data_IF_458391913574
#
_entry.id   IF_458391913574
#
_cell.length_a   1.000
_cell.length_b   1.000
_cell.length_c   1.000
_cell.angle_alpha   90.00
_cell.angle_beta   90.00
_cell.angle_gamma   90.00
#
_symmetry.space_group_name_H-M   'P 1'
#
loop_
_entity.id
_entity.type
_entity.pdbx_description
1 polymer ?
#
# COMPACT_ATOMS: atom_id res chain seq x y z
N UNK A 1 23.73 -27.71 6.10
CA UNK A 1 22.76 -27.68 5.03
C UNK A 1 21.28 -27.83 5.31
N UNK A 2 21.01 -28.49 7.05
CA UNK A 2 19.65 -28.32 7.12
C UNK A 2 18.75 -26.89 7.37
N UNK A 3 19.85 -25.89 7.62
CA UNK A 3 19.02 -24.21 7.96
C UNK A 3 18.21 -23.81 6.93
N UNK A 4 19.07 -23.64 5.87
CA UNK A 4 18.55 -23.28 4.90
C UNK A 4 17.29 -23.81 4.32
N UNK A 5 17.37 -25.28 3.88
CA UNK A 5 16.39 -25.77 4.01
C UNK A 5 15.24 -25.31 4.43
N UNK A 6 15.40 -25.80 5.59
CA UNK A 6 14.14 -25.63 6.67
C UNK A 6 14.11 -23.75 6.82
N UNK A 7 14.73 -22.91 6.51
CA UNK A 7 13.73 -21.85 6.16
C UNK A 7 13.06 -21.79 5.07
N UNK A 8 13.33 -22.43 3.80
CA UNK A 8 13.02 -21.74 2.89
C UNK A 8 11.51 -22.56 2.91
N UNK A 9 11.98 -24.04 3.61
CA UNK A 9 9.95 -24.88 3.96
C UNK A 9 9.36 -24.02 4.63
N UNK A 10 9.82 -22.88 5.38
CA UNK A 10 8.67 -22.37 6.39
C UNK A 10 8.27 -21.09 5.63
N UNK A 11 9.32 -20.50 4.80
CA UNK A 11 8.77 -19.33 3.73
C UNK A 11 7.87 -20.05 2.53
N UNK A 12 8.03 -21.18 2.28
CA UNK A 12 6.93 -21.46 1.36
C UNK A 12 6.02 -21.90 2.15
N UNK A 13 5.15 -22.30 3.18
CA UNK A 13 4.38 -22.54 4.21
C UNK A 13 3.64 -21.09 5.00
N UNK A 14 4.50 -20.28 4.68
CA UNK A 14 3.88 -18.69 4.92
C UNK A 14 3.02 -18.49 3.62
N UNK A 15 3.89 -18.28 2.50
CA UNK A 15 3.19 -18.25 1.30
C UNK A 15 1.86 -18.74 1.13
N UNK A 16 2.25 -19.93 1.06
CA UNK A 16 0.87 -20.94 0.74
C UNK A 16 -0.63 -20.57 0.79
N UNK A 17 -1.26 -19.58 1.44
CA UNK A 17 -2.38 -19.26 2.32
C UNK A 17 -2.45 -17.66 0.65
N UNK A 18 -1.65 -17.20 0.25
CA UNK A 18 -1.10 -16.10 -0.15
C UNK A 18 -2.56 -16.39 -1.58
N UNK A 19 -3.02 -15.35 -1.60
CA UNK A 19 -4.09 -15.62 -3.14
C UNK A 19 -3.01 -15.19 -4.32
N UNK A 20 -3.52 -15.43 -5.32
CA UNK A 20 -2.71 -15.14 -6.63
C UNK A 20 -3.04 -13.66 -7.42
N UNK A 21 -2.07 -13.54 -7.58
CA UNK A 21 -2.21 -11.89 -7.77
C UNK A 21 -2.98 -12.44 -9.21
N UNK A 22 -3.44 -11.71 -9.43
CA UNK A 22 -4.06 -11.76 -11.37
C UNK A 22 -4.30 -9.93 -11.67
N UNK A 23 -4.29 -8.86 -10.77
CA UNK A 23 -4.15 -7.53 -10.93
C UNK A 23 -4.84 -6.91 -10.14
N UNK A 24 -5.30 -5.52 -10.63
CA UNK A 24 -6.01 -4.51 -9.32
C UNK A 24 -6.83 -5.00 -8.61
N UNK A 25 -8.03 -5.44 -8.95
CA UNK A 25 -9.12 -6.01 -8.56
C UNK A 25 -9.50 -6.86 -7.21
N UNK A 26 -7.90 -7.95 -7.09
CA UNK A 26 -7.12 -8.25 -5.83
C UNK A 26 -5.99 -8.14 -5.44
N UNK A 27 -5.76 -6.74 -5.84
CA UNK A 27 -4.47 -5.77 -5.01
C UNK A 27 -4.62 -6.23 -3.47
N UNK A 28 -5.53 -5.25 -3.15
CA UNK A 28 -5.60 -5.35 -1.61
C UNK A 28 -6.04 -6.50 -0.34
N UNK A 29 -6.45 -7.72 -0.89
CA UNK A 29 -6.47 -9.37 -0.50
C UNK A 29 -5.05 -10.24 -0.81
N UNK A 30 -4.59 -9.46 -2.00
CA UNK A 30 -3.02 -10.23 -2.04
C UNK A 30 -2.01 -9.32 -1.01
N UNK A 31 -1.85 -8.49 -1.32
CA UNK A 31 -1.40 -7.56 -0.22
C UNK A 31 -1.71 -7.50 1.33
N UNK A 32 -2.59 -7.99 1.68
CA UNK A 32 -3.15 -7.95 3.02
C UNK A 32 -2.64 -9.50 3.38
N UNK A 33 -2.29 -10.59 2.55
CA UNK A 33 -1.92 -11.67 2.24
C UNK A 33 -0.30 -12.16 2.74
N UNK A 34 0.25 -11.02 1.75
CA UNK A 34 2.13 -10.90 1.09
C UNK A 34 2.21 -10.48 3.27
N UNK A 35 1.46 -9.30 3.43
CA UNK A 35 1.78 -8.65 5.27
C UNK A 35 1.69 -9.70 5.96
N UNK A 36 0.52 -10.69 5.96
CA UNK A 36 -0.23 -11.70 6.94
C UNK A 36 1.76 -12.97 6.75
N UNK A 37 1.67 -13.10 5.19
CA UNK A 37 2.77 -13.89 5.25
C UNK A 37 4.40 -13.65 5.93
N UNK A 38 4.69 -12.31 5.72
CA UNK A 38 5.99 -11.95 5.78
C UNK A 38 6.06 -11.66 7.76
N UNK A 39 4.73 -11.31 8.59
CA UNK A 39 4.68 -10.99 9.34
C UNK A 39 5.24 -12.60 10.43
N UNK A 40 4.45 -13.81 9.83
CA UNK A 40 4.87 -14.63 10.69
C UNK A 40 5.97 -15.48 10.42
N UNK A 41 6.57 -14.98 9.08
CA UNK A 41 8.28 -15.15 8.67
C UNK A 41 9.28 -14.19 9.21
N UNK A 42 8.80 -13.34 10.21
CA UNK A 42 9.33 -12.32 10.24
C UNK A 42 10.27 -11.30 9.21
N UNK A 43 9.75 -11.66 8.22
CA UNK A 43 9.97 -10.70 6.84
C UNK A 43 9.95 -9.52 6.58
N UNK A 44 8.91 -8.80 7.88
CA UNK A 44 8.81 -7.32 7.43
C UNK A 44 9.70 -5.97 7.36
N UNK A 45 11.12 -6.52 7.87
CA UNK A 45 11.94 -5.41 7.91
C UNK A 45 12.28 -5.41 5.67
N UNK A 46 12.36 -6.54 5.16
CA UNK A 46 12.66 -6.81 3.40
C UNK A 46 11.80 -6.29 3.18
N UNK A 47 10.28 -5.72 3.31
CA UNK A 47 9.76 -4.72 2.56
C UNK A 47 9.78 -3.35 2.87
N UNK A 48 10.32 -2.70 3.68
CA UNK A 48 10.50 -1.64 4.44
C UNK A 48 11.85 -1.17 3.87
N UNK A 49 13.07 -1.77 3.90
CA UNK A 49 14.03 -1.71 3.82
C UNK A 49 15.05 -1.82 2.62
N UNK A 50 15.35 -0.44 1.63
CA UNK A 50 16.09 -0.07 0.40
C UNK A 50 16.66 0.91 1.39
N UNK A 51 17.87 1.06 1.21
CA UNK A 51 18.51 2.38 1.26
C UNK A 51 18.36 3.28 0.39
N UNK A 52 18.46 5.03 0.82
CA UNK A 52 17.88 5.31 -0.48
C UNK A 52 18.74 5.56 -1.67
N UNK A 53 18.18 5.80 -2.62
CA UNK A 53 19.29 5.82 -3.67
C UNK A 53 20.14 6.35 -3.56
N UNK A 54 21.48 5.90 -3.91
CA UNK A 54 23.01 6.85 -3.89
C UNK A 54 22.84 8.01 -4.49
N UNK A 55 22.29 9.37 -3.72
CA UNK A 55 22.46 10.90 -4.28
C UNK A 55 23.52 11.10 -4.62
N UNK A 56 23.73 11.25 -5.97
CA UNK A 56 25.19 11.64 -6.31
C UNK A 56 25.20 13.15 -5.75
N UNK A 57 26.19 13.17 -4.41
CA UNK A 57 26.46 14.30 -3.38
C UNK A 57 27.25 15.25 -4.45
N UNK A 58 26.53 16.41 -5.14
CA UNK A 58 27.33 17.45 -5.25
C UNK A 58 27.15 18.30 -3.97
N UNK A 59 28.17 19.04 -3.55
CA UNK A 59 28.17 20.03 -2.65
C UNK A 59 27.54 19.58 -1.18
N UNK A 60 29.14 19.71 -0.28
CA UNK A 60 29.52 20.26 0.46
C UNK A 60 28.84 20.09 2.00
N UNK A 61 29.45 19.49 3.12
CA UNK A 61 29.62 19.48 4.67
C UNK A 61 27.72 19.19 5.25
N UNK A 62 28.41 17.26 5.56
CA UNK A 62 27.56 17.23 6.78
C UNK A 62 28.31 15.82 6.60
N UNK A 63 28.92 15.72 8.11
CA UNK A 63 29.28 14.76 8.94
C UNK A 63 28.47 13.33 8.96
N UNK A 64 29.49 12.28 8.02
CA UNK A 64 28.54 10.59 7.43
C UNK A 64 28.46 9.91 9.06
N UNK A 65 27.44 10.15 9.88
CA UNK A 65 27.22 9.34 10.89
C UNK A 65 26.93 8.04 9.44
N UNK A 66 27.68 6.76 9.52
CA UNK A 66 27.55 5.81 8.66
C UNK A 66 25.90 4.88 9.22
N UNK A 67 25.11 5.47 7.81
CA UNK A 67 23.81 4.77 8.10
C UNK A 67 23.77 2.82 7.83
N UNK A 68 23.48 2.43 8.79
CA UNK A 68 23.87 0.46 8.46
C UNK A 68 23.23 0.50 7.36
N UNK A 69 23.90 0.47 6.22
CA UNK A 69 23.18 0.89 4.72
C UNK A 69 22.92 -0.61 4.40
N UNK A 70 23.52 -1.87 4.99
CA UNK A 70 23.18 -3.26 4.31
C UNK A 70 22.01 -3.58 5.10
N UNK A 71 21.38 -4.72 4.69
CA UNK A 71 20.71 -5.81 5.03
C UNK A 71 22.02 -6.92 5.99
N UNK A 72 21.20 -7.02 7.42
CA UNK A 72 21.75 -8.09 8.17
C UNK A 72 22.39 -9.44 6.94
N UNK A 73 23.35 -9.88 7.14
CA UNK A 73 23.51 -10.87 7.05
C UNK A 73 22.97 -11.70 6.64
N UNK A 74 21.46 -12.29 7.81
CA UNK A 74 20.70 -13.00 8.15
C UNK A 74 19.68 -12.73 6.37
N UNK A 75 19.46 -11.36 6.92
CA UNK A 75 18.34 -11.01 5.92
C UNK A 75 19.25 -11.41 4.17
N UNK A 76 20.38 -10.98 3.94
CA UNK A 76 20.66 -11.55 2.53
C UNK A 76 20.13 -12.50 1.98
N UNK A 77 20.69 -13.43 2.74
CA UNK A 77 20.09 -15.05 2.83
C UNK A 77 18.51 -15.15 2.52
N UNK A 78 18.15 -14.46 2.97
CA UNK A 78 16.60 -14.57 3.18
C UNK A 78 16.23 -14.02 2.02
N UNK A 79 16.27 -12.92 1.59
CA UNK A 79 15.51 -11.93 0.41
C UNK A 79 15.31 -12.78 -1.01
N UNK A 80 16.14 -13.35 -1.36
CA UNK A 80 16.54 -13.94 -2.40
C UNK A 80 15.07 -15.38 -2.31
N UNK A 81 15.04 -15.69 -1.49
CA UNK A 81 13.98 -17.36 -0.83
C UNK A 81 12.58 -16.06 -0.67
N UNK A 82 12.48 -15.36 -0.18
CA UNK A 82 11.02 -14.36 0.09
C UNK A 82 10.84 -13.87 -1.17
N UNK A 83 11.96 -13.44 -1.73
CA UNK A 83 11.08 -12.66 -3.45
C UNK A 83 10.89 -13.76 -4.37
N UNK A 84 11.71 -14.95 -4.32
CA UNK A 84 10.72 -16.01 -5.08
C UNK A 84 9.45 -16.67 -4.35
N UNK A 85 8.87 -16.49 -3.10
CA UNK A 85 7.80 -16.72 -3.20
C UNK A 85 6.90 -15.83 -3.64
N UNK A 86 7.20 -14.16 -2.90
CA UNK A 86 6.43 -13.54 -3.74
C UNK A 86 5.94 -13.45 -5.48
N UNK A 87 6.88 -13.98 -5.82
CA UNK A 87 6.91 -14.57 -7.22
C UNK A 87 5.87 -15.59 -7.63
N UNK A 88 5.94 -16.46 -6.77
CA UNK A 88 5.17 -17.97 -6.86
C UNK A 88 3.46 -17.43 -6.60
N UNK A 89 3.26 -16.35 -6.15
CA UNK A 89 1.92 -15.81 -5.58
C UNK A 89 1.82 -14.47 -6.77
N UNK A 90 2.12 -14.68 -8.13
CA UNK A 90 1.88 -13.70 -8.96
C UNK A 90 0.81 -14.60 -9.94
N UNK A 91 0.23 -14.55 -10.98
CA UNK A 91 0.10 -14.83 -11.74
C UNK A 91 0.94 -15.38 -13.13
N UNK A 92 0.47 -15.87 -14.10
CA UNK A 92 1.85 -16.63 -15.05
C UNK A 92 2.17 -15.39 -16.03
N UNK A 93 1.52 -14.44 -16.06
CA UNK A 93 1.86 -12.99 -16.84
C UNK A 93 2.79 -12.43 -16.27
N UNK A 94 2.30 -11.80 -14.82
CA UNK A 94 3.16 -10.94 -13.73
C UNK A 94 4.66 -11.98 -13.45
N UNK A 95 4.54 -13.04 -13.28
CA UNK A 95 5.36 -13.73 -13.52
C UNK A 95 6.62 -13.47 -13.75
N UNK A 96 6.77 -13.89 -14.85
CA UNK A 96 7.29 -13.26 -16.51
C UNK A 96 7.78 -12.04 -16.20
N UNK A 97 7.09 -10.96 -15.81
CA UNK A 97 7.50 -9.15 -16.02
C UNK A 97 8.32 -9.24 -14.69
N UNK A 98 7.96 -9.77 -13.69
CA UNK A 98 9.10 -9.61 -12.89
C UNK A 98 9.89 -10.70 -12.33
N UNK A 99 10.13 -12.02 -12.72
CA UNK A 99 11.39 -12.52 -12.70
C UNK A 99 12.97 -11.75 -13.07
N UNK A 100 13.22 -11.34 -13.80
CA UNK A 100 14.42 -10.53 -14.19
C UNK A 100 14.58 -10.18 -12.51
N UNK A 101 13.88 -9.53 -11.77
CA UNK A 101 14.36 -8.71 -10.27
C UNK A 101 14.34 -10.22 -9.24
N UNK A 102 14.36 -10.83 -9.23
CA UNK A 102 15.21 -12.10 -8.90
C UNK A 102 15.99 -13.13 -8.88
N UNK A 103 16.40 -12.61 -10.49
CA UNK A 103 17.57 -13.13 -11.27
C UNK A 103 18.62 -12.07 -11.28
N UNK A 104 18.21 -10.82 -11.05
CA UNK A 104 19.24 -10.49 -10.47
C UNK A 104 20.35 -10.21 -9.60
N UNK A 105 21.67 -9.80 -9.80
CA UNK A 105 22.79 -10.08 -8.65
C UNK A 105 22.53 -9.19 -7.57
N UNK A 106 21.79 -7.81 -7.74
CA UNK A 106 21.07 -6.86 -7.07
C UNK A 106 20.64 -7.43 -5.95
N UNK A 107 20.90 -6.18 -4.82
CA UNK A 107 20.15 -6.72 -3.03
C UNK A 107 18.79 -5.82 -3.39
N UNK A 108 18.24 -6.37 -2.69
CA UNK A 108 17.12 -5.93 -2.09
C UNK A 108 15.77 -6.37 -3.00
N UNK A 109 15.50 -7.21 -3.70
CA UNK A 109 14.92 -8.22 -4.85
C UNK A 109 13.34 -8.09 -4.25
N UNK A 110 13.13 -8.47 -2.67
CA UNK A 110 11.80 -8.49 -2.15
C UNK A 110 11.04 -7.22 -2.50
N UNK A 111 12.00 -5.79 -1.39
CA UNK A 111 11.30 -4.54 -1.81
C UNK A 111 11.01 -4.16 -2.93
N UNK A 112 12.18 -4.70 -4.14
CA UNK A 112 12.16 -4.18 -5.57
C UNK A 112 11.41 -4.56 -6.36
N UNK A 113 10.50 -6.21 -5.90
CA UNK A 113 9.58 -6.68 -6.66
C UNK A 113 7.88 -6.00 -5.87
N UNK A 114 7.94 -6.13 -4.60
CA UNK A 114 7.15 -5.84 -4.01
C UNK A 114 6.69 -3.60 -4.42
N UNK A 115 7.59 -2.91 -4.72
CA UNK A 115 7.22 -1.86 -4.62
C UNK A 115 6.76 -1.65 -6.33
N UNK A 116 7.28 -2.08 -6.96
CA UNK A 116 6.91 -2.28 -8.11
C UNK A 116 5.66 -2.59 -8.64
N UNK A 117 5.54 -3.69 -7.99
CA UNK A 117 3.72 -4.26 -8.16
C UNK A 117 2.85 -3.51 -7.13
N UNK A 118 3.50 -2.81 -6.40
CA UNK A 118 2.79 -1.27 -5.25
C UNK A 118 2.71 -0.30 -6.22
N UNK A 119 3.85 0.01 -6.79
CA UNK A 119 3.52 1.30 -7.87
C UNK A 119 2.29 0.69 -9.36
N UNK A 120 2.18 -0.35 -9.67
CA UNK A 120 1.49 -0.42 -10.37
C UNK A 120 -0.02 -0.82 -10.37
N UNK A 121 -0.47 -1.43 -8.82
CA UNK A 121 -1.19 -1.60 -8.44
C UNK A 121 -2.08 -1.22 -6.82
N UNK A 122 -1.52 -1.10 -6.33
CA UNK A 122 -1.36 -0.46 -4.59
C UNK A 122 -1.47 1.35 -4.96
N UNK A 123 -1.24 2.11 -5.90
CA UNK A 123 -1.52 3.57 -6.12
C UNK A 123 -2.87 3.15 -6.31
N UNK A 124 -4.39 3.36 -5.72
CA UNK A 124 -5.42 3.72 -6.38
C UNK A 124 -5.35 5.19 -7.74
N UNK A 125 -5.76 4.48 -8.95
CA UNK A 125 -5.36 5.66 -9.91
C UNK A 125 -6.45 6.59 -9.73
N UNK A 126 -6.02 7.77 -9.76
CA UNK A 126 -6.76 8.76 -9.79
C UNK A 126 -8.32 8.43 -10.00
N UNK A 127 -8.60 7.82 -11.54
CA UNK A 127 -9.57 7.08 -11.98
C UNK A 127 -10.70 6.56 -10.21
N UNK A 128 -9.85 5.93 -10.28
CA UNK A 128 -10.45 4.70 -9.00
C UNK A 128 -10.80 5.53 -7.74
N UNK A 129 -9.76 6.69 -7.18
CA UNK A 129 -10.05 7.27 -6.31
C UNK A 129 -10.91 8.44 -6.64
N UNK A 130 -11.38 9.06 -7.75
CA UNK A 130 -12.34 9.39 -8.07
C UNK A 130 -14.02 9.20 -7.94
N UNK A 131 -13.59 7.48 -8.59
CA UNK A 131 -14.58 6.97 -8.59
C UNK A 131 -15.97 6.43 -7.11
N UNK A 132 -14.32 6.20 -6.62
CA UNK A 132 -14.88 5.60 -4.67
C UNK A 132 -15.29 7.31 -4.40
N UNK A 133 -15.04 8.64 -4.61
CA UNK A 133 -15.34 9.62 -4.19
C UNK A 133 -16.35 9.64 -5.02
N UNK A 134 -16.75 9.54 -6.22
CA UNK A 134 -18.33 9.75 -6.96
C UNK A 134 -19.63 8.46 -6.33
N UNK A 135 -19.03 7.72 -5.91
CA UNK A 135 -19.66 6.72 -4.89
C UNK A 135 -20.17 7.10 -3.57
N UNK A 136 -19.31 7.27 -3.29
CA UNK A 136 -19.32 8.12 -1.37
C UNK A 136 -20.58 9.10 -1.94
N UNK A 137 -20.13 10.33 -2.50
CA UNK A 137 -21.31 11.37 -2.45
C UNK A 137 -22.33 10.87 -3.51
N UNK A 138 -22.72 9.57 -4.16
CA UNK A 138 -23.95 9.77 -4.57
C UNK A 138 -24.86 8.87 -3.76
N UNK A 139 -24.24 8.58 -2.48
CA UNK A 139 -24.82 7.59 -1.53
C UNK A 139 -25.70 8.44 -0.39
N UNK A 140 -27.08 8.13 -1.07
CA UNK A 140 -27.85 9.13 -0.06
C UNK A 140 -28.58 7.58 0.43
N UNK A 141 -29.35 7.97 1.45
CA UNK A 141 -30.53 7.00 2.11
C UNK A 141 -31.70 7.00 1.38
N UNK A 142 -32.42 5.41 1.38
CA UNK A 142 -33.74 5.79 0.91
C UNK A 142 -34.69 5.69 2.35
N UNK A 143 -36.05 6.06 1.81
CA UNK A 143 -36.89 5.81 2.39
C UNK A 143 -37.47 5.07 3.02
N UNK A 144 -36.91 3.66 2.93
CA UNK A 144 -37.18 2.39 2.87
C UNK A 144 -36.18 2.09 3.79
N UNK A 145 -35.02 2.58 4.15
CA UNK A 145 -33.60 1.85 4.52
C UNK A 145 -33.63 1.98 6.15
N UNK A 146 -33.20 1.15 6.59
CA UNK A 146 -32.84 1.14 7.84
C UNK A 146 -31.28 1.95 8.49
N UNK A 147 -31.48 2.82 9.48
CA UNK A 147 -30.93 3.96 9.74
C UNK A 147 -29.67 3.44 10.08
N UNK A 148 -29.80 1.84 11.00
CA UNK A 148 -28.43 1.45 11.51
C UNK A 148 -27.47 1.14 10.09
N UNK A 149 -28.76 0.65 9.38
CA UNK A 149 -27.61 -0.15 8.04
C UNK A 149 -27.04 1.04 7.10
N UNK A 150 -27.55 2.17 6.91
CA UNK A 150 -27.16 3.19 6.23
C UNK A 150 -25.90 3.72 7.22
N UNK A 151 -25.77 4.16 8.16
CA UNK A 151 -25.11 4.60 9.04
C UNK A 151 -23.86 3.73 9.12
N UNK A 152 -23.71 2.35 9.30
CA UNK A 152 -22.61 1.25 9.09
C UNK A 152 -21.89 1.52 7.74
N UNK A 153 -22.92 1.00 6.25
CA UNK A 153 -22.44 1.42 5.24
C UNK A 153 -22.04 2.44 4.97
N UNK A 154 -21.81 4.14 5.46
CA UNK A 154 -21.61 5.24 5.25
C UNK A 154 -20.41 5.07 5.85
N UNK A 155 -20.12 4.62 7.38
CA UNK A 155 -18.98 4.36 7.78
C UNK A 155 -17.95 3.58 7.24
N UNK A 156 -17.93 2.73 6.74
CA UNK A 156 -17.13 1.80 5.66
C UNK A 156 -17.16 2.30 4.60
N UNK A 157 -17.85 3.37 3.58
CA UNK A 157 -17.51 3.97 2.52
C UNK A 157 -16.19 5.07 3.06
N UNK A 158 -16.27 5.85 4.40
CA UNK A 158 -15.20 6.63 4.57
C UNK A 158 -14.33 6.27 5.19
N UNK A 159 -14.14 5.22 6.04
CA UNK A 159 -12.86 4.18 5.78
C UNK A 159 -12.14 3.74 4.87
N UNK A 160 -12.36 3.45 3.89
CA UNK A 160 -12.00 3.14 2.93
C UNK A 160 -11.62 4.30 1.91
N UNK A 161 -12.40 5.60 1.83
CA UNK A 161 -11.83 6.81 1.42
C UNK A 161 -10.49 7.03 2.09
N UNK A 162 -10.66 7.61 3.54
CA UNK A 162 -9.49 7.37 4.46
C UNK A 162 -8.28 6.65 3.89
N UNK A 163 -8.22 5.45 4.07
CA UNK A 163 -7.21 4.80 3.71
C UNK A 163 -6.79 4.43 1.89
N UNK A 164 -7.22 5.52 1.53
CA UNK A 164 -6.70 6.09 0.00
C UNK A 164 -6.35 7.28 -0.07
N UNK A 165 -5.54 7.63 1.48
CA UNK A 165 -5.50 9.15 1.31
C UNK A 165 -5.93 10.10 1.02
N UNK A 166 -7.61 9.94 1.19
CA UNK A 166 -8.54 11.01 0.65
C UNK A 166 -8.06 12.43 2.09
N UNK A 167 -7.67 13.52 1.75
CA UNK A 167 -7.90 14.41 2.46
C UNK A 167 -9.52 14.81 2.81
N UNK A 168 -9.71 14.94 3.71
CA UNK A 168 -11.26 15.07 4.04
C UNK A 168 -11.83 16.85 3.99
N UNK A 169 -10.53 17.35 4.60
CA UNK A 169 -10.72 19.03 4.56
C UNK A 169 -10.76 19.62 3.53
N UNK A 170 -10.04 18.78 2.00
CA UNK A 170 -10.02 19.14 0.83
C UNK A 170 -11.01 18.70 -0.04
N UNK A 171 -11.85 17.90 0.54
CA UNK A 171 -13.35 17.58 -0.17
C UNK A 171 -14.62 18.39 -0.06
N UNK A 172 -14.27 18.66 1.46
CA UNK A 172 -15.27 19.81 1.84
C UNK A 172 -15.49 20.65 0.99
N UNK A 173 -13.81 21.52 0.21
CA UNK A 173 -13.50 22.54 -0.43
C UNK A 173 -14.59 22.30 -2.22
N UNK A 174 -14.47 21.19 -2.50
CA UNK A 174 -14.65 20.76 -3.79
C UNK A 174 -16.57 20.76 -3.43
N UNK A 175 -16.87 19.85 -2.56
CA UNK A 175 -18.77 20.17 -2.11
C UNK A 175 -19.18 21.83 -2.38
N UNK A 176 -18.67 22.81 -1.49
CA UNK A 176 -18.82 23.87 -1.46
C UNK A 176 -18.60 24.66 -2.88
N UNK A 177 -17.62 24.28 -3.76
CA UNK A 177 -17.14 24.51 -5.56
C UNK A 177 -18.51 24.15 -6.13
N UNK A 178 -19.14 22.80 -5.78
CA UNK A 178 -20.04 22.47 -6.73
C UNK A 178 -20.98 23.25 -6.06
N UNK A 179 -21.77 23.37 -4.90
CA UNK A 179 -22.90 24.18 -4.41
C UNK A 179 -22.62 25.40 -4.57
N UNK A 180 -21.58 26.41 -5.20
CA UNK A 180 -21.85 27.86 -5.14
C UNK A 180 -21.60 28.54 -4.01
N UNK A 181 -20.64 27.95 -2.84
CA UNK A 181 -20.93 28.53 -1.48
C UNK A 181 -20.04 29.16 -0.77
N UNK A 182 -18.68 29.47 -1.55
CA UNK A 182 -17.72 29.92 -1.40
C UNK A 182 -17.76 31.46 -1.73
N UNK A 183 -17.99 31.95 -0.35
CA UNK A 183 -18.07 33.50 -0.26
C UNK A 183 -19.46 34.09 0.82
N UNK A 184 -20.42 33.55 1.21
CA UNK A 184 -21.29 33.18 1.73
C UNK A 184 -21.22 33.77 3.03
N UNK A 185 -22.09 34.84 3.96
CA UNK A 185 -21.59 35.01 5.30
C UNK A 185 -21.86 34.29 6.49
N UNK A 186 -22.72 32.82 5.66
CA UNK A 186 -22.81 31.72 7.00
C UNK A 186 -21.25 31.23 7.39
N UNK A 187 -20.46 31.00 6.22
CA UNK A 187 -19.08 30.33 6.16
C UNK A 187 -17.82 30.82 6.87
N UNK A 188 -17.80 31.63 7.80
CA UNK A 188 -17.38 32.38 8.66
C UNK A 188 -17.61 31.70 10.13
N UNK A 189 -19.10 31.51 9.90
CA UNK A 189 -19.92 31.20 11.34
C UNK A 189 -19.38 29.50 11.40
N UNK A 190 -19.71 29.24 10.46
CA UNK A 190 -19.34 27.52 10.78
C UNK A 190 -17.81 26.99 10.37
N UNK A 191 -17.07 27.52 10.28
CA UNK A 191 -15.77 27.48 10.26
C UNK A 191 -15.14 27.88 11.70
N UNK A 192 -16.10 28.82 11.94
CA UNK A 192 -15.13 29.15 13.96
C UNK A 192 -15.96 28.53 14.53
N UNK A 193 -16.95 27.56 13.95
CA UNK A 193 -17.19 26.48 15.14
C UNK A 193 -16.54 25.11 15.22
N UNK A 194 -16.34 24.85 14.10
CA UNK A 194 -15.35 23.66 13.84
C UNK A 194 -14.17 23.74 14.30
N UNK A 195 -13.70 24.94 14.78
CA UNK A 195 -12.44 24.85 15.48
C UNK A 195 -12.43 25.45 16.98
N UNK A 196 -13.49 25.05 17.49
CA UNK A 196 -13.41 24.80 18.81
C UNK A 196 -13.77 23.25 19.46
#
# INVERSE_FOLDING_TARGET
>A
MTDLYQRFVLVQGCFAKVPVLEGERNWPEWEDGIYGALRHFQGLPLLHTAPPPPIAVTSTEQVPTPAPSDLSEDHKSLDPMVAAAILQCLSRALNKSYAPIVDDTSSYKTYRIYSALRGVYGTPGLQYLHSQIRDFLSFAPSESDDLLVYMETLRQKHARLSQLGMDWDKMLDFKLLDLGLLGSPGWERATRVARQ
#
